data_IF_611992917183
#
_entry.id   IF_611992917183
#
_cell.length_a   1.000
_cell.length_b   1.000
_cell.length_c   1.000
_cell.angle_alpha   90.00
_cell.angle_beta   90.00
_cell.angle_gamma   90.00
#
_symmetry.space_group_name_H-M   'P 1'
#
loop_
_entity.id
_entity.type
_entity.pdbx_description
1 polymer ?
#
# COMPACT_ATOMS: atom_id res chain seq x y z
N UNK A 1 28.72 -14.93 -12.69
CA UNK A 1 27.23 -15.66 -12.75
C UNK A 1 27.26 -15.95 -11.87
N UNK A 2 26.27 -15.42 -10.79
CA UNK A 2 25.76 -15.47 -9.46
C UNK A 2 24.41 -15.58 -10.12
N UNK A 3 23.95 -17.29 -9.04
CA UNK A 3 23.29 -17.90 -9.01
C UNK A 3 21.91 -17.07 -8.61
N UNK A 4 21.56 -15.91 -9.52
CA UNK A 4 19.61 -15.72 -8.95
C UNK A 4 18.95 -17.20 -7.96
N UNK A 5 19.01 -17.27 -6.82
CA UNK A 5 18.38 -17.85 -5.79
C UNK A 5 16.83 -16.78 -6.06
N UNK A 6 16.07 -18.45 -6.36
CA UNK A 6 14.23 -18.33 -7.46
C UNK A 6 14.23 -18.19 -5.22
N UNK A 7 13.70 -17.07 -5.32
CA UNK A 7 12.35 -16.55 -3.89
C UNK A 7 11.84 -17.37 -3.86
N UNK A 8 11.27 -18.12 -3.08
CA UNK A 8 10.15 -19.45 -3.12
C UNK A 8 8.91 -18.40 -2.88
N UNK A 9 8.83 -17.28 -2.56
CA UNK A 9 7.33 -16.56 -1.88
C UNK A 9 7.84 -15.07 -2.46
N UNK A 10 6.74 -14.00 -2.04
CA UNK A 10 6.83 -12.98 -1.60
C UNK A 10 7.65 -12.00 -0.91
N UNK A 11 8.13 -12.91 0.24
CA UNK A 11 8.31 -11.92 1.20
C UNK A 11 9.84 -11.87 1.32
N UNK A 12 10.74 -10.41 1.46
CA UNK A 12 12.38 -10.21 1.21
C UNK A 12 12.30 -10.53 2.65
N UNK A 13 12.98 -11.65 3.76
CA UNK A 13 13.15 -10.87 4.46
C UNK A 13 14.06 -9.88 5.38
N UNK A 14 15.01 -9.50 4.32
CA UNK A 14 15.86 -8.34 4.56
C UNK A 14 14.47 -6.82 4.69
N UNK A 15 14.29 -6.78 3.87
CA UNK A 15 12.91 -5.87 4.10
C UNK A 15 11.83 -5.72 5.13
N UNK A 16 11.68 -7.29 5.48
CA UNK A 16 10.83 -6.98 7.00
C UNK A 16 11.34 -7.08 8.23
N UNK A 17 12.90 -7.29 8.21
CA UNK A 17 13.33 -6.90 9.23
C UNK A 17 13.81 -5.51 9.55
N UNK A 18 14.28 -4.96 8.63
CA UNK A 18 13.77 -3.52 8.75
C UNK A 18 13.15 -2.89 9.21
N UNK A 19 11.61 -3.02 8.56
CA UNK A 19 10.61 -2.23 8.97
C UNK A 19 9.83 -2.85 10.56
N UNK A 20 10.05 -4.12 10.81
CA UNK A 20 10.13 -4.38 12.34
C UNK A 20 10.79 -3.69 13.03
N UNK A 21 12.13 -2.84 12.82
CA UNK A 21 12.87 -1.86 13.80
C UNK A 21 12.10 -0.79 14.04
N UNK A 22 11.22 -0.35 12.78
CA UNK A 22 10.54 0.84 13.34
C UNK A 22 9.34 0.63 13.97
N UNK A 23 9.11 -0.31 14.38
CA UNK A 23 7.37 -0.46 14.73
C UNK A 23 7.05 0.09 15.70
N UNK A 24 8.15 0.69 16.99
CA UNK A 24 7.58 1.78 17.53
C UNK A 24 7.27 2.97 17.50
N UNK A 25 7.92 3.32 16.10
CA UNK A 25 8.25 4.74 15.55
C UNK A 25 7.06 4.97 14.64
N UNK A 26 6.04 3.94 14.35
CA UNK A 26 5.29 4.07 12.63
C UNK A 26 4.09 5.39 13.60
N UNK A 27 3.66 5.52 14.45
CA UNK A 27 2.55 6.53 14.79
C UNK A 27 3.05 8.15 15.11
N UNK A 28 4.73 8.13 15.03
CA UNK A 28 5.26 9.36 15.26
C UNK A 28 5.29 9.84 13.94
N UNK A 29 4.26 11.13 13.83
CA UNK A 29 4.09 12.03 12.79
C UNK A 29 5.04 12.92 12.22
N UNK A 30 6.02 12.98 13.24
CA UNK A 30 7.70 13.61 13.07
C UNK A 30 8.84 12.78 13.06
N UNK A 31 8.09 11.43 13.26
CA UNK A 31 9.48 10.59 13.04
C UNK A 31 9.88 9.92 11.73
N UNK A 32 10.52 8.79 11.60
CA UNK A 32 11.06 7.99 10.51
C UNK A 32 9.91 8.05 9.52
N UNK A 33 8.07 7.87 10.27
CA UNK A 33 7.32 7.51 9.29
C UNK A 33 6.49 8.77 8.89
N UNK A 34 6.83 10.49 9.17
CA UNK A 34 6.38 11.27 8.60
C UNK A 34 5.76 12.03 7.51
N UNK A 35 6.89 10.76 6.55
CA UNK A 35 6.65 11.42 4.76
C UNK A 35 5.04 10.42 4.77
N UNK A 36 4.81 8.83 5.15
CA UNK A 36 3.88 8.15 5.12
C UNK A 36 2.43 8.95 5.82
N UNK A 37 2.78 9.81 6.89
CA UNK A 37 1.77 10.57 7.88
C UNK A 37 1.28 11.51 6.46
N UNK A 38 1.85 12.25 6.27
CA UNK A 38 2.08 13.44 5.43
C UNK A 38 1.38 12.62 4.11
N UNK A 39 1.59 11.68 3.40
CA UNK A 39 0.97 11.28 1.89
C UNK A 39 -0.28 10.72 2.04
N UNK A 40 -0.56 10.04 3.86
CA UNK A 40 -1.53 9.22 3.89
C UNK A 40 -2.91 10.06 3.60
N UNK A 41 -3.70 11.25 3.66
CA UNK A 41 -4.89 12.08 3.22
C UNK A 41 -5.15 11.62 2.23
N UNK A 42 -3.59 11.95 0.95
CA UNK A 42 -4.15 11.67 -0.78
C UNK A 42 -4.48 10.45 -0.55
N UNK A 43 -3.99 9.42 -0.24
CA UNK A 43 -4.48 7.70 -0.67
C UNK A 43 -5.60 7.52 0.08
N UNK A 44 -5.66 7.97 1.42
CA UNK A 44 -7.20 7.87 1.89
C UNK A 44 -8.33 8.02 1.36
N UNK A 45 -8.17 9.78 0.56
CA UNK A 45 -8.91 10.78 -0.46
C UNK A 45 -8.91 9.69 -1.60
N UNK A 46 -8.02 9.45 -2.39
CA UNK A 46 -8.13 8.55 -3.63
C UNK A 46 -8.76 7.32 -3.29
N UNK A 47 -8.34 6.69 -2.48
CA UNK A 47 -9.24 5.08 -2.18
C UNK A 47 -10.31 5.19 -1.96
N UNK A 48 -11.29 6.03 -0.61
CA UNK A 48 -12.31 6.10 -1.04
C UNK A 48 -13.26 6.51 -1.63
N UNK A 49 -12.72 7.75 -3.09
CA UNK A 49 -13.54 8.18 -4.16
C UNK A 49 -13.55 6.94 -5.13
N UNK A 50 -12.76 6.13 -5.81
CA UNK A 50 -12.76 5.33 -6.33
C UNK A 50 -13.66 4.11 -5.41
N UNK A 51 -13.29 3.54 -4.18
CA UNK A 51 -14.15 2.75 -4.23
C UNK A 51 -15.49 3.68 -3.93
N UNK A 52 -15.79 4.61 -3.34
CA UNK A 52 -17.43 5.71 -3.42
C UNK A 52 -17.99 5.17 -5.28
N UNK A 53 -17.35 5.48 -6.39
CA UNK A 53 -17.44 5.55 -7.34
C UNK A 53 -17.71 4.02 -8.10
N UNK A 54 -16.64 3.17 -8.00
CA UNK A 54 -17.12 1.77 -8.37
C UNK A 54 -18.10 0.64 -7.63
N UNK A 55 -18.32 1.03 -6.66
CA UNK A 55 -19.82 0.32 -5.61
C UNK A 55 -20.66 1.74 -5.64
N UNK A 56 -20.87 3.08 -5.95
CA UNK A 56 -22.17 3.53 -6.14
C UNK A 56 -22.13 4.28 -4.84
N UNK A 57 -21.75 4.63 -4.32
CA UNK A 57 -21.33 5.04 -2.89
C UNK A 57 -21.33 6.87 -2.86
N UNK A 58 -22.22 7.56 -2.17
CA UNK A 58 -21.51 9.08 -1.51
C UNK A 58 -20.26 9.04 -0.93
N UNK A 59 -19.08 9.43 -1.62
CA UNK A 59 -18.03 10.25 -0.83
C UNK A 59 -17.55 10.60 0.38
N UNK A 60 -19.18 11.47 0.13
CA UNK A 60 -19.05 12.55 1.26
C UNK A 60 -19.26 11.94 2.81
N UNK A 61 -20.35 10.88 2.65
CA UNK A 61 -20.90 10.53 3.96
C UNK A 61 -19.71 9.85 4.54
N UNK A 62 -19.73 10.03 6.11
CA UNK A 62 -18.56 9.36 6.98
C UNK A 62 -18.23 8.31 7.14
N UNK A 63 -19.60 7.12 6.77
CA UNK A 63 -19.73 5.78 6.64
C UNK A 63 -19.39 5.24 5.00
N UNK A 64 -18.88 6.15 4.02
CA UNK A 64 -19.20 5.84 2.69
C UNK A 64 -18.04 4.45 2.40
N UNK A 65 -17.48 3.54 3.38
CA UNK A 65 -17.39 2.23 2.75
C UNK A 65 -18.19 1.38 4.04
N UNK A 66 -19.15 1.96 4.24
CA UNK A 66 -19.72 0.79 5.08
C UNK A 66 -20.16 -0.57 4.66
N UNK A 67 -19.89 -1.53 5.59
CA UNK A 67 -20.19 -2.95 4.75
C UNK A 67 -18.66 -3.53 4.02
N UNK A 68 -18.05 -2.11 3.32
CA UNK A 68 -17.42 -3.17 2.47
C UNK A 68 -16.10 -4.16 3.37
N UNK A 69 -15.99 -4.73 3.03
CA UNK A 69 -14.53 -5.87 3.52
C UNK A 69 -13.20 -5.73 3.19
N UNK A 70 -12.45 -4.73 3.56
CA UNK A 70 -11.03 -4.01 2.87
C UNK A 70 -10.33 -5.09 3.41
N UNK A 71 -9.15 -5.30 2.76
CA UNK A 71 -7.89 -6.11 2.98
C UNK A 71 -6.78 -5.24 2.18
N UNK A 72 -5.80 -4.52 3.87
CA UNK A 72 -4.50 -4.06 3.29
C UNK A 72 -2.98 -4.83 3.47
N UNK A 73 -2.39 -5.22 2.86
CA UNK A 73 -1.48 -6.65 2.51
C UNK A 73 -0.01 -5.23 2.89
N UNK A 74 0.50 -5.86 3.72
CA UNK A 74 1.61 -5.07 3.78
C UNK A 74 0.96 -3.28 5.21
N UNK A 75 0.26 -3.61 5.78
CA UNK A 75 -0.17 -2.59 6.54
C UNK A 75 0.33 -1.99 7.46
N UNK A 76 1.70 -2.49 7.46
CA UNK A 76 2.63 -1.54 9.02
C UNK A 76 1.56 -1.65 10.06
N UNK A 77 2.12 -1.02 10.72
CA UNK A 77 1.25 -0.71 12.28
C UNK A 77 0.14 -0.37 11.66
N UNK A 78 -0.82 0.08 10.54
CA UNK A 78 -1.93 0.18 10.69
C UNK A 78 -2.69 1.83 10.34
N UNK A 79 -1.48 2.37 9.96
CA UNK A 79 -1.76 4.14 9.66
C UNK A 79 -3.13 4.02 8.45
N UNK A 80 -2.86 3.57 7.15
CA UNK A 80 -4.10 3.36 6.60
C UNK A 80 -5.23 2.91 6.98
N UNK A 81 -4.92 1.25 8.06
CA UNK A 81 -6.20 0.69 8.20
C UNK A 81 -7.33 1.45 8.96
N UNK A 82 -7.23 2.26 9.78
CA UNK A 82 -7.57 2.77 10.79
C UNK A 82 -8.75 3.78 10.28
N UNK A 83 -8.21 4.79 9.45
CA UNK A 83 -8.84 5.90 8.68
C UNK A 83 -9.39 5.08 8.01
N UNK A 84 -9.68 3.88 7.06
CA UNK A 84 -10.81 3.13 6.25
C UNK A 84 -11.74 2.49 7.39
N UNK A 85 -11.01 1.87 8.76
CA UNK A 85 -12.21 0.86 9.55
C UNK A 85 -13.29 2.71 10.00
N UNK A 86 -12.64 3.95 10.33
CA UNK A 86 -13.69 4.78 10.80
C UNK A 86 -14.32 4.95 9.61
N UNK A 87 -14.28 4.77 7.98
CA UNK A 87 -15.00 4.93 7.46
C UNK A 87 -16.44 4.14 6.97
N UNK A 88 -16.17 3.27 7.44
CA UNK A 88 -17.19 1.87 8.10
C UNK A 88 -16.74 1.06 7.40
N UNK A 89 -15.56 0.50 7.09
CA UNK A 89 -15.12 -0.43 6.05
C UNK A 89 -14.83 -1.35 7.62
N UNK A 90 -15.11 -3.33 7.19
CA UNK A 90 -14.77 -4.27 8.01
C UNK A 90 -13.23 -4.28 7.47
N UNK A 91 -11.92 -3.75 8.32
CA UNK A 91 -10.86 -3.70 7.54
C UNK A 91 -9.94 -4.87 7.98
N UNK A 92 -9.12 -5.83 7.09
CA UNK A 92 -8.45 -6.69 7.92
C UNK A 92 -6.98 -5.91 7.01
N UNK A 93 -6.00 -5.87 8.57
CA UNK A 93 -4.84 -4.97 7.90
C UNK A 93 -3.54 -6.74 7.95
N UNK A 94 -2.96 -6.75 7.30
CA UNK A 94 -1.70 -7.77 7.69
C UNK A 94 -0.37 -7.58 6.88
N UNK A 95 0.30 -8.24 7.81
CA UNK A 95 2.07 -7.23 7.60
C UNK A 95 2.69 -8.78 8.11
N UNK A 96 3.71 -9.33 7.89
CA UNK A 96 4.84 -10.17 7.83
C UNK A 96 5.45 -9.73 9.18
N UNK A 97 5.83 -8.82 9.78
CA UNK A 97 5.99 -8.13 11.05
C UNK A 97 5.34 -8.73 11.69
N UNK A 98 5.60 -9.27 12.84
CA UNK A 98 5.11 -9.60 14.01
C UNK A 98 5.17 -8.11 15.25
N UNK A 99 6.09 -7.27 15.14
CA UNK A 99 6.12 -6.31 15.44
C UNK A 99 5.35 -4.94 15.03
N UNK A 100 5.47 -5.06 13.83
CA UNK A 100 4.21 -4.00 13.34
C UNK A 100 3.09 -4.40 13.67
N UNK A 101 2.53 -5.41 13.63
CA UNK A 101 1.03 -6.34 14.06
C UNK A 101 0.57 -5.72 14.91
N UNK A 102 1.76 -6.03 16.66
CA UNK A 102 1.95 -5.58 17.57
C UNK A 102 1.96 -4.28 18.05
N UNK A 103 2.27 -3.33 17.07
CA UNK A 103 1.90 -1.91 16.92
C UNK A 103 0.43 -1.32 16.69
N UNK A 104 0.27 -1.94 15.49
CA UNK A 104 -1.10 -1.76 14.85
C UNK A 104 -2.31 -2.12 16.11
N UNK A 105 -2.35 -3.40 16.83
CA UNK A 105 -2.73 -3.66 17.80
C UNK A 105 -3.21 -2.53 18.77
N UNK A 106 -2.34 -2.43 19.79
CA UNK A 106 -1.59 -1.60 20.49
C UNK A 106 -2.55 -0.58 19.95
N UNK A 107 -2.15 0.56 19.13
CA UNK A 107 -2.74 1.59 18.54
C UNK A 107 -4.22 1.71 18.69
N UNK A 108 -4.33 0.75 17.38
CA UNK A 108 -6.08 0.42 17.71
C UNK A 108 -7.30 0.00 19.10
N UNK A 109 -6.59 -0.44 20.07
CA UNK A 109 -6.73 -0.05 21.22
C UNK A 109 -6.83 0.95 22.24
N UNK A 110 -6.05 1.76 21.80
CA UNK A 110 -6.02 3.39 22.69
C UNK A 110 -6.93 4.50 21.62
N UNK A 111 -7.23 3.92 20.55
CA UNK A 111 -8.03 4.53 19.67
C UNK A 111 -10.01 4.33 19.48
N UNK A 112 -9.67 3.19 20.02
CA UNK A 112 -11.28 2.29 19.91
C UNK A 112 -11.82 2.12 18.70
N UNK A 113 -10.33 1.56 17.72
CA UNK A 113 -11.02 1.50 16.27
C UNK A 113 -10.90 0.23 16.26
N UNK A 114 -12.06 -0.53 15.70
CA UNK A 114 -11.86 -2.36 15.37
C UNK A 114 -11.32 -2.47 13.92
N UNK A 115 -10.15 -3.05 14.27
CA UNK A 115 -9.42 -3.62 12.96
C UNK A 115 -8.96 -5.11 13.40
N UNK A 116 -9.04 -5.97 12.42
CA UNK A 116 -8.61 -7.50 12.10
C UNK A 116 -7.53 -7.54 11.77
N UNK A 117 -6.37 -7.37 12.86
CA UNK A 117 -5.00 -7.30 12.06
C UNK A 117 -4.02 -8.72 12.71
N UNK A 118 -3.50 -9.34 11.08
CA UNK A 118 -2.99 -10.45 11.19
C UNK A 118 -1.18 -10.57 10.76
N UNK A 119 -0.61 -11.06 11.38
CA UNK A 119 0.50 -11.17 11.14
C UNK A 119 0.85 -12.45 10.38
N UNK A 120 0.77 -12.16 9.37
CA UNK A 120 0.31 -13.18 7.34
C UNK A 120 0.89 -12.36 6.81
N UNK A 121 1.88 -13.71 5.41
CA UNK A 121 2.03 -13.00 4.28
C UNK A 121 0.96 -13.38 3.26
N UNK A 122 1.43 -12.43 1.83
CA UNK A 122 0.19 -12.49 0.81
C UNK A 122 -0.33 -14.38 0.56
N UNK A 123 0.72 -15.02 0.99
CA UNK A 123 0.65 -16.52 0.28
C UNK A 123 -0.23 -17.11 1.28
N UNK A 124 0.20 -16.94 2.84
CA UNK A 124 -1.23 -17.46 4.20
C UNK A 124 -2.42 -16.78 3.79
N UNK A 125 -2.38 -15.54 3.58
CA UNK A 125 -4.05 -15.01 3.10
C UNK A 125 -4.90 -15.45 2.21
N UNK A 126 -3.91 -16.28 0.76
CA UNK A 126 -4.13 -16.44 -0.19
C UNK A 126 -5.06 -17.69 0.15
N UNK A 127 -4.11 -18.91 0.55
CA UNK A 127 -3.96 -19.94 1.19
C UNK A 127 -5.52 -20.23 2.15
N UNK A 128 -5.81 -19.08 3.12
CA UNK A 128 -7.01 -18.86 3.83
C UNK A 128 -8.42 -19.21 2.99
N UNK A 129 -7.98 -18.63 1.65
CA UNK A 129 -9.28 -18.54 0.71
C UNK A 129 -10.58 -17.46 1.30
N UNK A 130 -10.40 -16.09 1.82
CA UNK A 130 -10.75 -15.41 1.81
C UNK A 130 -10.88 -14.32 0.83
N UNK A 131 -12.40 -13.63 0.75
CA UNK A 131 -12.11 -12.65 -0.41
C UNK A 131 -12.51 -11.19 0.31
N UNK A 132 -12.11 -10.31 -0.59
CA UNK A 132 -12.65 -8.67 -0.27
C UNK A 132 -12.88 -7.90 -1.37
N UNK A 133 -13.98 -7.12 -0.88
CA UNK A 133 -15.08 -5.95 -1.85
C UNK A 133 -13.49 -5.02 -2.52
N UNK A 134 -12.55 -5.02 -1.43
CA UNK A 134 -11.26 -4.15 -1.90
C UNK A 134 -9.90 -5.24 -1.46
N UNK A 135 -8.90 -4.64 -2.28
CA UNK A 135 -7.78 -5.30 -1.72
C UNK A 135 -6.90 -4.34 -2.23
N UNK A 136 -6.09 -3.68 -0.87
CA UNK A 136 -5.09 -3.11 -1.08
C UNK A 136 -3.52 -3.47 -0.84
N UNK A 137 -2.49 -2.57 -1.50
CA UNK A 137 -1.39 -3.14 -1.97
C UNK A 137 -0.35 -1.55 -1.98
N UNK A 138 -0.38 -0.74 -0.59
CA UNK A 138 0.18 0.44 -0.25
C UNK A 138 1.31 0.51 -0.05
N UNK A 139 2.40 1.02 -1.21
CA UNK A 139 4.04 1.06 -1.38
C UNK A 139 4.47 -0.06 -0.38
N UNK A 140 4.39 -0.91 -1.04
CA UNK A 140 4.69 -2.82 -0.95
C UNK A 140 5.10 -3.23 -2.07
N UNK A 141 4.76 -3.33 -2.83
CA UNK A 141 4.86 -3.98 -4.22
C UNK A 141 6.70 -3.86 -4.47
N UNK A 142 7.28 -2.72 -4.30
CA UNK A 142 8.93 -2.06 -4.21
C UNK A 142 9.88 -3.09 -3.10
N UNK A 143 8.80 -3.70 -2.25
CA UNK A 143 9.43 -4.45 -1.39
C UNK A 143 9.65 -5.88 -1.35
N UNK A 144 8.69 -6.73 -2.32
CA UNK A 144 8.76 -7.85 -2.53
C UNK A 144 9.37 -8.45 -2.94
N UNK A 145 9.64 -9.66 -2.88
CA UNK A 145 10.78 -10.49 -3.74
C UNK A 145 10.19 -10.82 -5.15
N UNK A 146 9.23 -11.27 -5.32
CA UNK A 146 8.69 -11.40 -6.65
C UNK A 146 6.75 -10.79 -6.55
N UNK A 147 7.13 -9.34 -7.59
CA UNK A 147 5.55 -8.43 -7.63
C UNK A 147 4.82 -9.26 -8.69
N UNK A 148 5.31 -10.35 -9.42
CA UNK A 148 4.18 -11.14 -10.26
C UNK A 148 3.52 -12.25 -9.80
N UNK A 149 3.74 -13.06 -8.46
CA UNK A 149 3.38 -13.44 -7.70
C UNK A 149 2.61 -12.71 -6.62
N UNK A 150 3.48 -11.63 -6.10
CA UNK A 150 2.53 -10.97 -5.28
C UNK A 150 1.06 -10.42 -5.86
N UNK A 151 0.84 -9.94 -6.91
CA UNK A 151 0.36 -8.91 -7.62
C UNK A 151 -1.05 -10.51 -7.65
N UNK A 152 -0.38 -11.80 -8.23
CA UNK A 152 -1.90 -12.73 -8.32
C UNK A 152 -2.24 -13.00 -7.04
N UNK A 153 -1.58 -13.19 -6.03
CA UNK A 153 -2.13 -13.49 -4.55
C UNK A 153 -2.79 -12.62 -4.66
N UNK A 154 -2.83 -11.22 -4.37
CA UNK A 154 -3.78 -9.89 -4.17
C UNK A 154 -4.66 -10.43 -4.69
N UNK A 155 -4.48 -10.26 -6.23
CA UNK A 155 -5.86 -10.28 -7.28
C UNK A 155 -7.22 -11.90 -7.27
N UNK A 156 -6.24 -12.92 -6.57
CA UNK A 156 -6.75 -14.03 -5.96
C UNK A 156 -8.17 -13.42 -4.82
N UNK A 157 -7.46 -12.90 -4.13
CA UNK A 157 -8.47 -12.54 -2.68
C UNK A 157 -9.42 -10.92 -3.32
N UNK A 158 -9.35 -10.64 -4.23
CA UNK A 158 -10.30 -9.62 -4.69
C UNK A 158 -12.02 -10.52 -5.32
N UNK A 159 -12.68 -10.49 -5.09
CA UNK A 159 -14.23 -10.37 -5.10
C UNK A 159 -14.57 -10.64 -6.82
N UNK A 160 -14.85 -10.84 -7.53
CA UNK A 160 -15.61 -10.73 -8.50
C UNK A 160 -16.53 -9.56 -8.89
N UNK A 161 -16.14 -8.28 -9.53
CA UNK A 161 -16.57 -7.28 -9.27
C UNK A 161 -16.02 -6.40 -7.91
N UNK A 162 -15.03 -6.87 -7.63
CA UNK A 162 -14.06 -6.00 -6.35
C UNK A 162 -13.01 -5.15 -6.84
N UNK A 163 -12.27 -4.29 -6.31
CA UNK A 163 -11.05 -3.44 -6.50
C UNK A 163 -9.87 -4.22 -6.16
N UNK A 164 -8.92 -3.66 -6.57
CA UNK A 164 -7.01 -3.85 -6.52
C UNK A 164 -6.77 -2.67 -6.24
N UNK A 165 -6.15 -1.85 -5.09
CA UNK A 165 -5.65 -0.72 -5.19
C UNK A 165 -4.56 -0.68 -4.80
N UNK A 166 -3.39 -0.53 -5.87
CA UNK A 166 -1.92 -0.31 -5.29
C UNK A 166 -1.14 1.56 -5.34
N UNK A 167 0.00 1.60 -4.71
CA UNK A 167 0.70 2.90 -4.76
C UNK A 167 2.23 2.14 -4.71
N UNK A 168 3.11 2.64 -5.28
CA UNK A 168 4.16 2.40 -5.41
C UNK A 168 5.14 3.60 -6.22
N UNK A 169 6.24 3.58 -5.98
CA UNK A 169 7.27 4.50 -6.63
C UNK A 169 8.10 4.37 -8.19
N UNK A 170 7.83 4.60 -9.17
CA UNK A 170 8.23 4.68 -10.53
C UNK A 170 9.84 4.80 -10.75
N UNK A 171 10.14 3.65 -11.72
CA UNK A 171 11.79 3.29 -11.62
C UNK A 171 11.62 4.72 -12.97
N UNK A 172 12.14 5.96 -12.40
CA UNK A 172 13.12 6.99 -13.36
C UNK A 172 14.08 7.55 -12.81
N UNK A 173 14.78 8.25 -13.43
CA UNK A 173 15.49 9.21 -12.61
C UNK A 173 15.62 10.26 -12.18
N UNK A 174 14.35 10.90 -12.06
CA UNK A 174 13.06 11.51 -11.18
C UNK A 174 13.05 10.73 -9.99
N UNK A 175 12.61 9.76 -9.85
CA UNK A 175 12.41 9.21 -8.56
C UNK A 175 13.35 8.96 -7.90
N UNK A 176 14.65 8.23 -8.49
CA UNK A 176 16.37 8.19 -8.02
C UNK A 176 16.76 9.56 -7.38
N UNK A 177 16.28 10.83 -8.52
CA UNK A 177 16.81 11.92 -7.38
C UNK A 177 16.19 12.28 -6.49
N UNK A 178 14.66 12.14 -6.65
CA UNK A 178 14.16 12.68 -5.68
C UNK A 178 13.72 11.48 -4.23
N UNK A 179 13.66 10.31 -4.72
CA UNK A 179 12.97 9.40 -3.54
C UNK A 179 14.40 8.75 -3.01
N UNK A 180 15.49 9.03 -3.65
CA UNK A 180 16.81 8.16 -2.95
C UNK A 180 17.74 9.44 -2.61
N UNK A 181 18.12 10.14 -3.28
CA UNK A 181 19.09 11.74 -3.03
C UNK A 181 18.04 12.71 -2.66
N UNK A 182 17.49 13.40 -3.17
CA UNK A 182 16.68 14.08 -1.75
C UNK A 182 15.87 13.72 -0.85
N UNK A 183 14.84 12.74 -0.54
CA UNK A 183 14.43 12.20 0.42
C UNK A 183 15.27 11.23 1.68
N UNK A 184 16.19 10.42 1.43
CA UNK A 184 17.07 9.83 2.38
C UNK A 184 18.39 10.82 2.73
N UNK A 185 18.94 11.40 1.59
CA UNK A 185 20.21 11.85 1.64
C UNK A 185 20.18 13.50 2.16
N UNK A 186 19.34 14.57 1.07
CA UNK A 186 18.75 15.96 1.46
C UNK A 186 18.17 16.21 2.53
N UNK A 187 17.07 15.69 2.35
CA UNK A 187 15.87 16.44 3.17
C UNK A 187 16.17 15.32 4.81
N UNK A 188 16.81 14.10 4.49
CA UNK A 188 16.54 13.07 5.61
C UNK A 188 14.81 12.96 6.13
N UNK A 189 13.90 12.90 5.44
CA UNK A 189 12.64 12.49 5.28
C UNK A 189 12.59 10.78 5.64
N UNK A 190 13.37 10.25 5.20
CA UNK A 190 13.22 9.08 4.98
C UNK A 190 14.64 7.61 5.76
N UNK A 191 14.92 7.19 6.21
CA UNK A 191 16.26 6.57 6.84
C UNK A 191 16.51 6.53 5.58
N UNK A 192 18.33 6.20 5.24
CA UNK A 192 19.06 6.36 4.27
C UNK A 192 19.14 4.52 3.78
N UNK A 193 18.92 3.61 2.82
CA UNK A 193 18.71 3.05 2.34
C UNK A 193 17.35 2.15 2.33
N UNK A 194 16.46 3.20 2.68
CA UNK A 194 14.98 2.77 2.39
C UNK A 194 14.76 1.89 1.34
N UNK A 195 15.17 2.50 0.03
CA UNK A 195 14.42 2.26 -1.36
C UNK A 195 15.73 1.80 -1.89
N UNK A 196 15.64 0.89 -2.66
CA UNK A 196 16.34 0.14 -3.93
C UNK A 196 15.70 0.47 -5.43
N UNK A 197 16.72 1.40 -5.96
CA UNK A 197 15.69 1.99 -7.31
C UNK A 197 15.25 1.02 -8.32
N UNK A 198 16.42 0.00 -8.49
CA UNK A 198 16.31 -1.48 -9.74
C UNK A 198 14.90 -2.28 -8.90
N UNK A 199 14.50 -1.92 -7.55
CA UNK A 199 12.89 -2.53 -7.39
C UNK A 199 12.09 -1.84 -7.48
N UNK A 200 11.81 -0.66 -7.85
CA UNK A 200 10.72 0.00 -8.35
C UNK A 200 10.09 -0.10 -9.00
N UNK A 201 8.72 -0.36 -9.41
CA UNK A 201 8.04 -0.88 -10.48
C UNK A 201 7.65 0.16 -11.49
N UNK A 202 7.66 -0.03 -12.82
CA UNK A 202 7.23 0.89 -13.71
C UNK A 202 5.72 0.73 -13.75
N UNK A 203 4.80 1.66 -13.93
CA UNK A 203 3.68 1.59 -13.98
C UNK A 203 3.22 0.67 -15.11
N UNK A 204 3.79 0.56 -16.30
CA UNK A 204 3.47 -0.31 -17.24
C UNK A 204 3.96 -1.95 -16.79
N UNK A 205 4.80 -2.30 -16.13
CA UNK A 205 4.85 -3.26 -15.03
C UNK A 205 3.94 -3.91 -14.25
N UNK A 206 3.28 -2.86 -13.41
CA UNK A 206 2.28 -3.05 -12.79
C UNK A 206 1.19 -3.52 -13.50
N UNK A 207 0.68 -2.96 -14.90
CA UNK A 207 -0.49 -2.88 -15.44
C UNK A 207 -0.54 -4.28 -16.31
N UNK A 208 0.78 -4.51 -16.75
CA UNK A 208 1.04 -6.07 -17.23
C UNK A 208 0.55 -6.90 -16.12
N UNK A 209 1.27 -6.95 -14.91
CA UNK A 209 1.17 -8.07 -13.80
C UNK A 209 -0.33 -8.27 -13.25
N UNK A 210 -1.10 -7.14 -13.39
CA UNK A 210 -2.40 -6.54 -13.11
C UNK A 210 -3.37 -7.47 -13.90
N UNK A 211 -3.37 -7.49 -15.64
CA UNK A 211 -3.79 -8.25 -16.57
C UNK A 211 -3.71 -9.10 -16.63
N UNK A 212 -2.50 -9.91 -16.35
CA UNK A 212 -2.11 -11.21 -16.04
C UNK A 212 -2.45 -12.16 -15.19
N UNK A 213 -3.13 -10.90 -14.35
CA UNK A 213 -4.17 -11.38 -12.94
C UNK A 213 -5.28 -11.14 -12.93
N UNK A 214 -5.86 -11.28 -14.32
CA UNK A 214 -7.10 -11.08 -14.43
C UNK A 214 -8.05 -9.80 -14.27
N UNK A 215 -7.37 -8.85 -13.73
CA UNK A 215 -7.53 -7.57 -13.16
C UNK A 215 -7.49 -6.39 -14.95
N UNK A 216 -8.68 -5.26 -14.35
CA UNK A 216 -8.74 -4.33 -15.85
C UNK A 216 -7.94 -2.96 -15.00
N UNK A 217 -7.20 -2.46 -15.26
CA UNK A 217 -6.93 -1.21 -15.16
C UNK A 217 -8.24 0.10 -15.17
N UNK A 218 -8.66 0.23 -14.01
CA UNK A 218 -9.87 1.81 -14.07
C UNK A 218 -9.27 3.00 -14.36
N UNK A 219 -8.54 3.27 -13.72
CA UNK A 219 -7.95 4.14 -12.85
C UNK A 219 -6.14 4.30 -12.53
N UNK A 220 -5.09 5.45 -13.18
CA UNK A 220 -4.01 5.46 -12.75
C UNK A 220 -4.18 7.51 -12.80
N UNK A 221 -3.25 7.78 -11.07
CA UNK A 221 -2.64 9.09 -11.25
C UNK A 221 -1.59 8.99 -10.32
N UNK A 222 -0.53 10.23 -10.83
CA UNK A 222 0.48 10.58 -9.97
C UNK A 222 0.35 11.22 -8.59
N UNK A 223 1.16 11.22 -7.91
CA UNK A 223 1.63 11.57 -6.29
C UNK A 223 2.31 12.65 -6.06
N UNK A 224 2.21 13.96 -5.84
CA UNK A 224 3.22 14.40 -5.97
C UNK A 224 3.35 16.11 -4.78
N UNK A 225 4.26 16.35 -4.03
CA UNK A 225 4.54 17.50 -3.29
C UNK A 225 4.65 18.42 -3.80
N UNK A 226 3.20 19.63 -3.41
CA UNK A 226 3.62 20.91 -3.69
C UNK A 226 3.93 21.65 -2.69
N UNK A 227 5.44 22.65 -3.02
CA UNK A 227 6.19 22.95 -2.28
C UNK A 227 5.62 24.19 -1.63
N UNK A 228 4.90 24.61 -2.46
CA UNK A 228 4.26 26.09 -2.38
C UNK A 228 2.64 26.12 -1.12
N UNK A 229 2.03 25.01 -1.15
CA UNK A 229 1.45 24.53 -0.43
C UNK A 229 1.63 23.54 0.50
N UNK A 230 2.48 23.35 0.56
CA UNK A 230 3.29 21.98 1.89
C UNK A 230 2.56 20.59 1.90
N UNK A 231 1.64 20.37 0.59
CA UNK A 231 0.88 19.36 0.97
C UNK A 231 1.48 18.46 -0.63
N UNK A 232 0.97 17.16 0.11
CA UNK A 232 0.81 16.34 -1.29
C UNK A 232 -0.58 16.06 -2.07
N UNK A 233 -0.54 16.09 -3.55
CA UNK A 233 -2.08 16.28 -4.16
C UNK A 233 -1.86 15.64 -5.32
N UNK A 234 -2.89 14.98 -5.86
CA UNK A 234 -2.94 13.72 -7.46
C UNK A 234 -2.67 14.75 -8.29
N UNK A 235 -1.78 14.15 -9.36
CA UNK A 235 -1.51 15.00 -10.46
C UNK A 235 -1.25 13.82 -11.65
N UNK A 236 -1.73 14.29 -12.78
CA UNK A 236 -1.20 13.44 -14.06
C UNK A 236 0.25 13.02 -14.10
N UNK A 237 1.72 13.59 -13.35
CA UNK A 237 2.86 13.36 -13.49
C UNK A 237 2.76 11.97 -12.16
N UNK A 238 2.98 11.01 -12.94
CA UNK A 238 3.37 9.73 -12.58
C UNK A 238 5.28 9.36 -12.75
N UNK A 239 5.88 10.41 -12.44
CA UNK A 239 7.32 10.11 -12.62
C UNK A 239 7.66 9.81 -11.56
N UNK A 240 7.11 10.16 -10.30
CA UNK A 240 8.05 9.83 -9.18
C UNK A 240 7.05 8.73 -8.37
N UNK A 241 5.65 9.01 -7.77
CA UNK A 241 4.69 8.48 -6.98
C UNK A 241 3.87 8.29 -7.95
N UNK A 242 2.95 7.12 -7.90
CA UNK A 242 1.52 6.63 -8.64
C UNK A 242 0.97 6.03 -8.09
N UNK A 243 -0.56 5.70 -8.34
CA UNK A 243 -1.44 5.08 -7.73
C UNK A 243 -2.11 4.65 -9.03
N UNK A 244 -2.85 3.18 -9.00
CA UNK A 244 -3.47 2.20 -9.91
C UNK A 244 -4.59 2.03 -9.13
N UNK A 245 -5.93 1.88 -9.69
CA UNK A 245 -7.31 0.95 -9.58
C UNK A 245 -7.24 -0.08 -10.35
N UNK A 246 -7.38 -1.41 -10.12
CA UNK A 246 -8.34 -2.09 -10.89
C UNK A 246 -9.15 -2.76 -10.66
N UNK A 247 -10.20 -3.38 -11.39
CA UNK A 247 -11.13 -3.74 -10.87
C UNK A 247 -11.02 -5.67 -11.69
N UNK A 248 -11.63 -6.26 -10.62
CA UNK A 248 -12.00 -8.06 -11.51
C UNK A 248 -13.37 -8.38 -12.29
N UNK A 249 -13.28 -9.11 -13.31
CA UNK A 249 -14.77 -9.05 -13.50
C UNK A 249 -15.37 -9.23 -12.90
N UNK A 250 -16.60 -9.47 -12.93
CA UNK A 250 -18.00 -10.32 -12.22
C UNK A 250 -18.20 -11.46 -12.81
#
# INVERSE_FOLDING_TARGET
MERRTTATGTVDDDEVARFSRLAGEWWDARGPMAALHALNPVRLAYIRDRAAAHFGRDPKRLDSLAGLRVLDIGCGAGILCEPLARLGAAVTGADPSAENISAARHHAAQTGVAVDYRNASAEALAEAGEIFDIVLAMEVVEHVADVGLFVRLAAAMVKPGGLLIGATINRTLKSFALAIVGAEYGLRWLPRGTHQWEKFVTPNELEIALEQSRLRVIGETGVVYDLLADRWQLSADMDVNYMMAAEKAA
#
